data_IF_128530405099
#
_entry.id   IF_128530405099
#
_cell.length_a   1.000
_cell.length_b   1.000
_cell.length_c   1.000
_cell.angle_alpha   90.00
_cell.angle_beta   90.00
_cell.angle_gamma   90.00
#
_symmetry.space_group_name_H-M   'P 1'
#
loop_
_entity.id
_entity.type
_entity.pdbx_description
1 polymer ?
#
# COMPACT_ATOMS: atom_id res chain seq x y z
N UNK A 1 4.91 -20.31 -17.98
CA UNK A 1 5.50 -19.13 -17.23
C UNK A 1 6.68 -19.67 -16.59
N UNK A 2 7.56 -18.64 -16.72
CA UNK A 2 9.38 -18.51 -15.77
C UNK A 2 9.01 -19.18 -15.05
N UNK A 3 9.96 -20.00 -14.90
CA UNK A 3 10.40 -20.79 -13.44
C UNK A 3 10.79 -19.59 -11.99
N UNK A 4 11.19 -18.54 -12.31
CA UNK A 4 11.29 -17.45 -11.18
C UNK A 4 9.82 -16.77 -10.55
N UNK A 5 9.07 -17.15 -11.67
CA UNK A 5 7.88 -16.95 -11.41
C UNK A 5 6.72 -18.02 -10.64
N UNK A 6 6.96 -19.17 -11.13
CA UNK A 6 6.65 -20.23 -10.40
C UNK A 6 7.10 -20.22 -9.13
N UNK A 7 8.29 -20.10 -8.53
CA UNK A 7 8.90 -20.19 -7.30
C UNK A 7 8.32 -19.17 -6.25
N UNK A 8 7.90 -18.46 -6.97
CA UNK A 8 7.86 -16.66 -6.33
C UNK A 8 6.54 -17.32 -4.70
N UNK A 9 6.31 -17.34 -4.02
CA UNK A 9 5.44 -17.47 -3.14
C UNK A 9 4.20 -16.54 -3.38
N UNK A 10 4.31 -15.14 -3.41
CA UNK A 10 3.60 -14.11 -3.75
C UNK A 10 2.25 -14.55 -4.23
N UNK A 11 1.01 -14.94 -3.99
CA UNK A 11 0.25 -14.92 -4.89
C UNK A 11 -0.37 -14.00 -5.94
N UNK A 12 -0.58 -12.86 -6.05
CA UNK A 12 -0.41 -11.84 -6.78
C UNK A 12 0.58 -12.39 -8.08
N UNK A 13 1.86 -12.17 -7.80
CA UNK A 13 3.06 -12.89 -8.84
C UNK A 13 2.08 -14.06 -9.61
N UNK A 14 1.78 -15.05 -9.17
CA UNK A 14 0.70 -16.19 -9.61
C UNK A 14 -0.33 -16.00 -10.33
N UNK A 15 -1.05 -15.22 -9.86
CA UNK A 15 -2.56 -14.56 -10.57
C UNK A 15 -2.32 -13.97 -11.88
N UNK A 16 -1.30 -12.92 -11.43
CA UNK A 16 -1.04 -11.95 -12.72
C UNK A 16 0.13 -12.58 -13.95
N UNK A 17 0.90 -13.16 -13.55
CA UNK A 17 1.52 -14.00 -14.15
C UNK A 17 2.72 -13.08 -14.63
N UNK A 18 3.18 -12.18 -14.01
CA UNK A 18 4.33 -11.38 -13.95
C UNK A 18 4.97 -11.17 -12.82
N UNK A 19 6.03 -10.49 -12.91
CA UNK A 19 6.96 -10.00 -11.60
C UNK A 19 6.64 -8.91 -10.98
N UNK A 20 6.35 -8.53 -9.29
CA UNK A 20 6.23 -7.91 -8.88
C UNK A 20 6.45 -6.52 -9.20
N UNK A 21 7.88 -6.36 -9.90
CA UNK A 21 8.38 -4.77 -10.12
C UNK A 21 7.45 -4.09 -11.43
N UNK A 22 6.57 -5.16 -12.18
CA UNK A 22 5.72 -4.96 -13.42
C UNK A 22 4.25 -4.57 -12.96
N UNK A 23 4.17 -4.60 -11.26
CA UNK A 23 2.33 -4.46 -10.76
C UNK A 23 2.32 -2.83 -11.12
N UNK A 24 0.87 -2.78 -12.17
CA UNK A 24 0.40 -1.64 -11.77
C UNK A 24 -0.64 -1.12 -10.81
N UNK A 25 -1.55 -0.47 -11.01
CA UNK A 25 -2.51 0.22 -10.20
C UNK A 25 -4.17 -0.72 -10.71
N UNK A 26 -3.66 -1.09 -12.23
CA UNK A 26 -4.60 -1.75 -12.87
C UNK A 26 -4.95 -3.18 -12.55
N UNK A 27 -3.56 -3.76 -12.11
CA UNK A 27 -3.36 -5.01 -11.81
C UNK A 27 -3.99 -5.09 -10.44
N UNK A 28 -3.79 -4.39 -9.82
CA UNK A 28 -3.96 -4.72 -8.01
C UNK A 28 -5.89 -4.61 -7.88
N UNK A 29 -6.17 -3.24 -8.92
CA UNK A 29 -7.49 -3.10 -8.92
C UNK A 29 -8.12 -4.52 -9.65
N UNK A 30 -7.15 -5.49 -10.55
CA UNK A 30 -7.79 -6.79 -10.86
C UNK A 30 -8.09 -7.75 -10.49
N UNK A 31 -7.07 -7.83 -9.29
CA UNK A 31 -6.62 -8.60 -8.47
C UNK A 31 -7.38 -8.84 -6.78
N UNK A 32 -7.91 -7.42 -7.07
CA UNK A 32 -8.74 -7.57 -5.77
C UNK A 32 -10.63 -7.72 -5.76
N UNK A 33 -10.68 -7.47 -7.34
CA UNK A 33 -11.97 -7.85 -7.80
C UNK A 33 -12.40 -9.42 -8.17
N UNK A 34 -11.06 -10.03 -8.64
CA UNK A 34 -11.03 -11.53 -8.90
C UNK A 34 -10.89 -12.42 -7.80
N UNK A 35 -10.37 -11.99 -6.63
CA UNK A 35 -9.85 -12.86 -5.87
C UNK A 35 -10.84 -12.31 -4.47
N UNK A 36 -11.84 -11.38 -4.38
CA UNK A 36 -12.86 -11.77 -3.38
C UNK A 36 -12.06 -10.63 -2.24
N UNK A 37 -11.07 -9.93 -2.28
CA UNK A 37 -10.07 -9.34 -1.55
C UNK A 37 -11.54 -7.97 -0.86
N UNK A 38 -11.51 -7.90 0.22
CA UNK A 38 -12.35 -6.85 1.16
C UNK A 38 -11.60 -6.20 1.98
N UNK A 39 -10.33 -5.76 2.21
CA UNK A 39 -9.39 -5.14 2.73
C UNK A 39 -8.28 -4.96 2.57
N UNK A 40 -8.01 -3.63 2.57
CA UNK A 40 -6.37 -2.93 1.83
C UNK A 40 -5.79 -2.54 3.53
N UNK A 41 -4.66 -2.96 3.39
CA UNK A 41 -3.89 -2.23 4.72
C UNK A 41 -2.55 -1.79 3.76
N UNK A 42 -2.51 -0.61 4.08
CA UNK A 42 -1.31 1.18 3.70
C UNK A 42 -0.39 0.49 5.16
N UNK A 43 0.38 0.31 4.56
CA UNK A 43 1.98 -0.47 5.66
C UNK A 43 2.83 0.95 5.51
N UNK A 44 3.50 1.18 6.72
CA UNK A 44 4.51 2.35 6.30
C UNK A 44 5.25 2.04 7.88
N UNK A 45 6.63 2.99 7.94
CA UNK A 45 7.51 2.59 9.27
C UNK A 45 6.97 4.06 9.50
N UNK A 46 6.73 3.79 11.23
CA UNK A 46 6.65 5.10 11.74
C UNK A 46 8.10 5.45 12.67
N UNK A 47 7.86 6.65 13.06
CA UNK A 47 9.22 7.86 13.42
C UNK A 47 10.29 6.43 14.86
N UNK A 48 9.60 5.26 15.37
CA UNK A 48 9.59 4.50 16.15
C UNK A 48 10.23 3.68 15.86
N UNK A 49 10.55 3.23 14.47
CA UNK A 49 10.91 2.13 13.80
C UNK A 49 9.81 1.44 13.52
N UNK A 50 8.88 0.80 13.91
CA UNK A 50 7.37 0.07 14.50
C UNK A 50 6.93 0.56 12.80
N UNK A 51 6.54 -0.59 12.15
CA UNK A 51 5.28 -0.15 10.84
C UNK A 51 4.16 -0.51 11.56
N UNK A 52 3.59 0.48 11.04
CA UNK A 52 2.14 0.72 10.91
C UNK A 52 1.29 0.61 9.78
N UNK A 53 0.14 0.24 10.16
CA UNK A 53 -1.16 0.29 9.32
C UNK A 53 -2.17 1.01 9.71
N UNK A 54 -2.41 1.23 8.57
CA UNK A 54 -4.26 1.70 8.18
C UNK A 54 -4.78 0.69 7.31
N UNK A 55 -6.36 0.44 7.82
CA UNK A 55 -6.75 -1.01 7.20
C UNK A 55 -7.88 0.17 6.76
N UNK A 56 -8.48 -0.07 5.49
CA UNK A 56 -9.35 0.41 4.86
C UNK A 56 -10.57 -0.78 4.20
N UNK A 57 -11.61 -0.55 4.18
CA UNK A 57 -12.37 -1.35 4.00
C UNK A 57 -13.49 -0.89 2.50
N UNK A 58 -13.17 -1.72 1.29
CA UNK A 58 -13.45 -1.58 -0.11
C UNK A 58 -14.91 -1.74 0.12
N UNK A 59 -15.68 -0.21 -0.12
CA UNK A 59 -16.86 -0.60 -0.27
C UNK A 59 -17.22 0.03 -1.62
N UNK A 60 -16.63 0.54 -2.69
CA UNK A 60 -16.99 0.37 -4.00
C UNK A 60 -15.66 0.38 -4.91
N UNK A 61 -15.89 0.97 -6.06
CA UNK A 61 -14.39 0.69 -6.75
C UNK A 61 -13.92 2.30 -6.74
N UNK A 62 -14.89 3.65 -6.90
CA UNK A 62 -14.40 4.49 -7.25
C UNK A 62 -13.65 4.98 -5.65
N UNK A 63 -13.37 4.31 -4.46
CA UNK A 63 -13.30 4.67 -3.29
C UNK A 63 -11.66 3.76 -3.38
N UNK A 64 -11.79 2.70 -4.01
CA UNK A 64 -10.66 2.05 -4.64
C UNK A 64 -9.63 2.75 -4.97
N UNK A 65 -10.26 3.18 -5.89
CA UNK A 65 -9.59 3.54 -7.14
C UNK A 65 -8.85 5.22 -6.81
N UNK A 66 -9.43 5.84 -5.66
CA UNK A 66 -9.48 6.69 -4.90
C UNK A 66 -7.79 7.09 -3.92
N UNK A 67 -8.03 5.45 -3.36
CA UNK A 67 -6.95 5.68 -2.30
C UNK A 67 -5.82 4.71 -2.99
N UNK A 68 -5.87 3.98 -4.00
CA UNK A 68 -5.18 3.57 -4.82
C UNK A 68 -4.37 4.96 -5.45
N UNK A 69 -4.64 5.93 -6.05
CA UNK A 69 -4.01 6.53 -7.08
C UNK A 69 -3.71 7.68 -5.78
N UNK A 70 -4.66 8.45 -4.98
CA UNK A 70 -3.62 9.96 -4.27
C UNK A 70 -3.64 9.12 -2.99
N UNK A 71 -3.72 7.50 -2.24
CA UNK A 71 -3.17 7.75 -0.95
C UNK A 71 -4.12 7.69 0.22
N UNK A 72 -3.69 7.80 1.46
CA UNK A 72 -4.40 8.54 2.72
C UNK A 72 -3.01 9.69 3.19
N UNK A 73 -4.46 10.78 3.56
CA UNK A 73 -4.00 11.84 4.55
C UNK A 73 -3.37 11.20 5.58
N UNK A 74 -1.67 11.51 5.99
CA UNK A 74 -1.71 11.10 7.94
C UNK A 74 -1.10 12.52 8.39
N UNK A 75 -1.19 12.42 9.78
CA UNK A 75 -0.66 13.53 10.57
C UNK A 75 0.96 13.63 10.83
N UNK A 76 2.06 13.86 10.11
CA UNK A 76 2.97 13.87 10.14
C UNK A 76 3.65 13.80 11.72
N UNK A 77 3.64 14.66 12.07
CA UNK A 77 3.75 15.34 13.55
C UNK A 77 3.29 14.60 14.53
N UNK A 78 2.41 13.81 14.69
CA UNK A 78 2.00 12.92 15.13
C UNK A 78 2.98 11.67 15.38
N UNK A 79 3.36 11.48 13.92
CA UNK A 79 3.49 9.92 13.35
C UNK A 79 5.80 9.97 13.63
N UNK A 80 6.18 11.95 13.78
CA UNK A 80 7.36 11.66 14.01
C UNK A 80 7.38 13.04 14.56
N UNK A 81 8.29 12.81 15.97
CA UNK A 81 8.35 14.07 16.29
C UNK A 81 9.06 15.45 16.28
N UNK A 82 9.82 14.90 15.13
CA UNK A 82 10.41 16.07 14.88
C UNK A 82 10.05 16.91 13.33
N UNK A 83 8.77 16.45 13.35
CA UNK A 83 7.75 17.28 12.51
C UNK A 83 6.96 18.60 13.22
N UNK A 84 6.96 19.50 12.77
CA UNK A 84 5.81 20.96 13.22
C UNK A 84 4.83 20.91 12.71
N UNK A 85 3.86 21.26 13.68
CA UNK A 85 2.30 20.79 13.49
C UNK A 85 1.91 21.50 11.78
N UNK A 86 2.31 22.46 11.89
CA UNK A 86 1.92 23.54 10.79
C UNK A 86 2.55 22.91 9.57
N UNK A 87 3.25 21.85 9.48
CA UNK A 87 3.81 21.29 8.23
C UNK A 87 3.45 20.20 7.96
N UNK A 88 2.71 18.79 8.67
CA UNK A 88 2.79 18.07 9.26
C UNK A 88 1.86 17.23 8.37
N UNK A 89 1.22 17.26 7.09
CA UNK A 89 0.47 17.13 6.32
C UNK A 89 1.28 16.01 5.34
N UNK A 90 1.02 14.60 5.60
CA UNK A 90 1.59 13.90 4.67
C UNK A 90 0.62 13.08 3.84
N UNK A 91 1.37 11.97 2.90
CA UNK A 91 0.37 11.48 2.22
C UNK A 91 0.64 9.81 2.01
N UNK A 92 0.63 8.78 2.42
CA UNK A 92 1.21 7.79 2.27
C UNK A 92 0.71 7.18 1.02
N UNK A 93 1.25 6.79 -0.23
CA UNK A 93 0.60 6.45 -1.23
C UNK A 93 1.35 5.20 -1.39
N UNK A 94 0.61 4.26 -1.55
CA UNK A 94 1.16 2.39 -1.96
C UNK A 94 1.96 2.24 -2.92
N UNK A 95 2.98 1.37 -2.64
CA UNK A 95 3.87 0.97 -4.07
C UNK A 95 3.13 0.06 -3.97
N UNK A 96 2.81 -0.31 -5.41
CA UNK A 96 2.03 -1.64 -6.01
C UNK A 96 3.29 -2.96 -5.95
N UNK A 97 4.32 -2.71 -5.96
CA UNK A 97 5.37 -3.85 -6.42
C UNK A 97 5.39 -4.36 -5.03
N UNK A 98 5.07 -3.94 -3.96
CA UNK A 98 4.79 -4.41 -2.47
C UNK A 98 3.95 -5.12 -2.23
N UNK A 99 2.82 -5.29 -3.02
CA UNK A 99 1.16 -5.75 -2.89
C UNK A 99 1.54 -7.70 -2.29
N UNK A 100 1.28 -7.90 -1.17
CA UNK A 100 0.89 -9.13 -1.01
C UNK A 100 -0.41 -9.56 -0.34
N UNK A 101 -0.56 -10.64 -0.31
CA UNK A 101 -1.80 -11.47 0.76
C UNK A 101 -1.57 -11.46 1.58
N UNK A 102 -2.27 -10.75 2.90
CA UNK A 102 -1.85 -11.32 4.44
C UNK A 102 -2.79 -12.70 4.51
N UNK A 103 -1.50 -13.41 5.03
CA UNK A 103 -2.04 -14.78 5.49
C UNK A 103 -2.39 -15.12 6.63
N UNK A 104 -2.44 -13.56 7.70
CA UNK A 104 -2.92 -13.98 8.98
C UNK A 104 -4.19 -13.31 9.02
N UNK A 105 -4.74 -13.13 7.52
CA UNK A 105 -6.11 -12.13 8.02
C UNK A 105 -7.24 -13.34 7.75
N UNK A 106 -8.21 -13.13 8.74
CA UNK A 106 -9.61 -13.74 8.45
C UNK A 106 -10.26 -13.29 7.17
N UNK A 107 -10.12 -12.00 7.68
CA UNK A 107 -11.24 -11.70 6.13
C UNK A 107 -10.03 -11.45 5.46
N UNK A 108 -10.18 -11.56 3.98
CA UNK A 108 -9.54 -11.46 2.62
C UNK A 108 -8.97 -9.94 2.72
N UNK A 109 -7.40 -9.84 2.78
CA UNK A 109 -6.73 -8.75 2.67
C UNK A 109 -5.37 -8.14 2.02
N UNK A 110 -5.44 -7.33 1.14
CA UNK A 110 -4.19 -7.34 0.66
C UNK A 110 -3.80 -5.97 1.60
N UNK A 111 -2.19 -6.31 1.62
CA UNK A 111 -1.04 -5.46 2.04
C UNK A 111 -0.20 -4.81 1.06
N UNK A 112 0.12 -3.42 0.96
CA UNK A 112 1.39 -2.53 0.45
C UNK A 112 1.89 -1.83 1.28
N UNK A 113 3.30 -2.10 1.24
CA UNK A 113 3.99 -0.59 2.05
C UNK A 113 3.78 0.17 0.76
N UNK A 114 4.02 1.76 1.77
CA UNK A 114 3.93 2.91 1.66
C UNK A 114 4.92 3.80 1.08
N UNK A 115 5.28 4.69 0.73
CA UNK A 115 5.82 5.97 0.90
C UNK A 115 5.20 7.31 1.42
N UNK A 116 6.04 8.03 1.70
CA UNK A 116 5.71 9.39 2.06
C UNK A 116 5.41 10.32 1.27
N UNK A 117 4.53 10.89 1.07
CA UNK A 117 4.48 11.96 -0.36
C UNK A 117 4.41 13.64 0.73
N UNK A 118 4.99 14.50 0.13
CA UNK A 118 4.20 16.48 1.21
C UNK A 118 3.10 16.73 0.33
N UNK A 119 2.57 17.43 0.65
CA UNK A 119 1.20 18.24 -0.30
C UNK A 119 1.78 18.50 -1.83
N UNK A 120 2.86 18.65 -1.75
CA UNK A 120 3.20 18.63 -3.62
C UNK A 120 3.44 17.85 -4.37
N UNK A 121 3.23 16.61 -3.81
CA UNK A 121 3.59 15.14 -4.31
C UNK A 121 4.94 14.65 -4.64
N UNK A 122 6.25 15.51 -3.50
CA UNK A 122 7.37 15.43 -3.63
C UNK A 122 7.17 14.14 -2.84
N UNK A 123 8.79 13.45 -2.89
CA UNK A 123 9.00 12.31 -2.19
C UNK A 123 9.38 13.09 -0.50
N UNK A 124 8.74 12.39 0.37
CA UNK A 124 9.21 13.43 1.78
C UNK A 124 10.43 12.32 1.94
N UNK A 125 11.79 13.45 2.74
CA UNK A 125 12.67 12.60 2.70
C UNK A 125 13.02 11.88 4.33
N UNK A 126 11.50 12.01 5.00
CA UNK A 126 11.12 11.50 6.48
C UNK A 126 11.75 9.96 7.27
N UNK A 127 11.19 9.67 5.94
CA UNK A 127 11.37 7.88 5.75
C UNK A 127 12.75 7.42 5.50
N UNK A 128 13.71 8.58 5.68
CA UNK A 128 15.25 7.59 5.62
C UNK A 128 15.74 7.40 6.44
#
# INVERSE_FOLDING_TARGET
>A
MNKELIMNPNQLVAFLEKPCAEFTKEDIKRYIQQNGIRMVNFMYPAGDGRLKTLNFVINNQAYLDAILTCGERVDGSSLFPFIEAGSSDLYVIPRFRTAFLDPFAEIPTLSMLCSFFNKDGELSLIHI
#
